data_IF_321509634813
#
_entry.id   IF_321509634813
#
_cell.length_a   1.000
_cell.length_b   1.000
_cell.length_c   1.000
_cell.angle_alpha   90.00
_cell.angle_beta   90.00
_cell.angle_gamma   90.00
#
_symmetry.space_group_name_H-M   'P 1'
#
loop_
_entity.id
_entity.type
_entity.pdbx_description
1 polymer ?
#
# COMPACT_ATOMS: atom_id res chain seq x y z
N UNK A 1 -8.66 14.33 0.42
CA UNK A 1 -8.56 12.85 0.19
C UNK A 1 -6.83 12.08 1.06
N UNK A 2 -6.45 13.25 1.12
CA UNK A 2 -4.82 12.50 1.84
C UNK A 2 -3.76 11.60 1.46
N UNK A 3 -4.16 11.71 0.05
CA UNK A 3 -2.97 11.27 -0.93
C UNK A 3 -1.50 11.66 -0.88
N UNK A 4 -0.90 12.70 -0.16
CA UNK A 4 -0.03 13.40 -0.50
C UNK A 4 1.33 11.94 -0.11
N UNK A 5 2.37 12.55 -0.22
CA UNK A 5 3.70 11.48 -0.15
C UNK A 5 4.18 10.08 -0.53
N UNK A 6 3.95 9.15 -0.46
CA UNK A 6 4.16 7.32 -1.10
C UNK A 6 2.72 6.89 -1.14
N UNK A 7 1.42 7.41 -1.88
CA UNK A 7 0.54 6.61 -2.20
C UNK A 7 0.70 5.13 -2.56
N UNK A 8 0.07 4.32 -2.19
CA UNK A 8 0.62 2.94 -2.88
C UNK A 8 0.14 2.75 -4.99
N UNK A 9 -0.79 3.78 -4.94
CA UNK A 9 -1.16 4.01 -6.78
C UNK A 9 -0.08 4.32 -7.54
N UNK A 10 0.61 5.33 -7.25
CA UNK A 10 1.94 6.07 -7.69
C UNK A 10 3.03 4.76 -7.83
N UNK A 11 3.85 4.14 -6.59
CA UNK A 11 4.80 3.08 -6.27
C UNK A 11 3.94 1.55 -6.76
N UNK A 12 3.13 1.39 -7.44
CA UNK A 12 2.44 0.21 -8.27
C UNK A 12 2.42 0.75 -9.74
N UNK A 13 2.38 2.21 -10.27
CA UNK A 13 2.20 2.38 -11.40
C UNK A 13 3.62 2.18 -11.92
N UNK A 14 4.42 3.26 -10.68
CA UNK A 14 6.14 3.67 -10.93
C UNK A 14 7.01 2.24 -11.00
N UNK A 15 6.66 1.14 -10.03
CA UNK A 15 7.48 -0.15 -10.12
C UNK A 15 6.87 -0.89 -11.91
N UNK A 16 5.69 -0.57 -12.31
CA UNK A 16 5.19 -1.20 -13.37
C UNK A 16 5.96 -0.48 -14.69
N UNK A 17 6.12 0.86 -14.71
CA UNK A 17 6.72 1.62 -15.41
C UNK A 17 8.51 1.45 -15.62
N UNK A 18 9.09 1.12 -14.45
CA UNK A 18 10.34 0.79 -14.63
C UNK A 18 10.79 -0.68 -15.07
N UNK A 19 9.70 -1.46 -14.85
CA UNK A 19 9.24 -3.03 -15.36
C UNK A 19 9.59 -3.08 -17.24
N UNK A 20 8.71 -2.02 -17.37
CA UNK A 20 8.37 -2.38 -19.08
C UNK A 20 9.61 -1.12 -19.85
N UNK A 21 9.86 -0.06 -18.91
CA UNK A 21 10.84 0.45 -19.42
C UNK A 21 12.51 -0.23 -19.30
N UNK A 22 12.94 -1.13 -18.81
CA UNK A 22 13.92 -2.00 -19.06
C UNK A 22 14.07 -2.69 -20.47
N UNK A 23 12.34 -3.42 -20.38
CA UNK A 23 12.05 -4.63 -21.69
C UNK A 23 12.61 -3.53 -22.55
N UNK A 24 12.22 -2.43 -22.97
CA UNK A 24 11.80 -1.16 -24.14
C UNK A 24 13.43 -0.88 -24.50
N UNK A 25 14.07 -0.32 -22.80
CA UNK A 25 15.45 0.10 -23.61
C UNK A 25 16.77 -0.75 -23.99
N UNK A 26 16.91 -0.04 -25.34
CA UNK A 26 18.34 -0.41 -25.73
C UNK A 26 19.35 -0.50 -24.81
N UNK A 27 20.33 -1.36 -24.77
CA UNK A 27 21.50 -1.27 -24.24
C UNK A 27 22.76 -1.15 -24.50
N UNK A 28 23.38 -0.39 -24.77
CA UNK A 28 24.71 0.85 -25.07
C UNK A 28 25.29 1.25 -24.13
N UNK A 29 26.69 1.48 -24.61
CA UNK A 29 27.28 2.39 -23.69
C UNK A 29 26.82 3.54 -22.43
N UNK A 30 25.85 4.26 -23.51
CA UNK A 30 24.94 6.13 -22.71
C UNK A 30 24.32 4.83 -22.18
N UNK A 31 22.96 3.93 -22.29
CA UNK A 31 22.19 3.63 -21.47
C UNK A 31 22.23 2.66 -20.28
N UNK A 32 23.79 2.00 -20.51
CA UNK A 32 24.06 1.10 -19.12
C UNK A 32 23.75 1.72 -17.54
N UNK A 33 24.22 2.84 -17.51
CA UNK A 33 23.80 3.43 -15.99
C UNK A 33 22.36 3.38 -15.92
N UNK A 34 21.46 4.18 -16.91
CA UNK A 34 20.33 3.78 -16.39
C UNK A 34 19.93 2.59 -16.10
N UNK A 35 19.92 1.51 -17.03
CA UNK A 35 19.61 0.18 -16.76
C UNK A 35 20.06 -0.32 -15.80
N UNK A 36 20.76 0.38 -15.17
CA UNK A 36 21.47 -0.41 -13.45
C UNK A 36 20.72 0.58 -12.55
N UNK A 37 20.38 1.87 -12.67
CA UNK A 37 19.42 2.21 -11.94
C UNK A 37 18.17 1.61 -11.26
N UNK A 38 17.70 1.34 -12.64
CA UNK A 38 16.39 0.86 -12.74
C UNK A 38 15.84 -0.48 -12.15
N UNK A 39 17.55 -1.38 -12.76
CA UNK A 39 17.26 -2.42 -11.61
C UNK A 39 17.47 -2.69 -9.77
N UNK A 40 18.77 -1.78 -9.72
CA UNK A 40 18.46 -1.51 -8.76
C UNK A 40 17.42 -0.59 -7.80
N UNK A 41 16.59 0.10 -8.20
CA UNK A 41 15.34 1.08 -7.93
C UNK A 41 14.01 -0.24 -7.87
N UNK A 42 13.93 -1.08 -8.88
CA UNK A 42 13.11 -2.36 -8.62
C UNK A 42 13.38 -3.06 -7.71
N UNK A 43 14.75 -3.50 -7.61
CA UNK A 43 15.01 -4.08 -6.21
C UNK A 43 14.64 -4.04 -4.82
N UNK A 44 15.26 -2.17 -4.79
CA UNK A 44 14.52 -1.73 -3.49
C UNK A 44 13.04 -1.26 -3.28
N UNK A 45 12.25 -0.83 -4.34
CA UNK A 45 10.85 -0.43 -4.38
C UNK A 45 9.93 -1.86 -4.11
N UNK A 46 10.51 -3.30 -4.61
CA UNK A 46 9.65 -4.21 -4.43
C UNK A 46 9.53 -5.36 -2.80
N UNK A 47 11.10 -4.62 -2.24
CA UNK A 47 11.69 -4.87 -0.80
C UNK A 47 10.82 -4.01 0.05
N UNK A 48 10.43 -2.76 -0.13
CA UNK A 48 10.07 -1.63 0.54
C UNK A 48 8.00 -1.66 0.27
N UNK A 49 7.82 -2.65 -0.56
CA UNK A 49 6.50 -2.04 -0.55
C UNK A 49 5.94 -3.74 -0.05
N UNK A 50 7.02 -4.66 -0.08
CA UNK A 50 6.47 -6.09 0.25
C UNK A 50 6.44 -6.32 1.76
N UNK A 51 7.52 -5.59 2.13
CA UNK A 51 7.55 -5.69 3.80
C UNK A 51 6.75 -4.77 4.27
N UNK A 52 6.41 -3.54 3.84
CA UNK A 52 6.16 -1.85 4.60
C UNK A 52 4.66 -1.75 4.41
N UNK A 53 4.26 -1.83 3.06
CA UNK A 53 3.33 -1.69 2.76
C UNK A 53 2.19 -2.78 2.91
N UNK A 54 2.38 -4.04 3.18
CA UNK A 54 1.71 -5.09 3.78
C UNK A 54 1.44 -5.54 4.39
N UNK A 55 0.13 -5.63 4.47
CA UNK A 55 -1.11 -5.53 5.83
C UNK A 55 -1.60 -7.05 5.82
N UNK A 56 -1.83 -8.19 6.77
CA UNK A 56 -2.53 -9.03 7.17
C UNK A 56 -2.70 -9.09 8.93
N UNK A 57 -3.91 -10.36 9.29
CA UNK A 57 -3.86 -9.88 10.76
C UNK A 57 -2.12 -10.30 11.71
N UNK A 58 -1.43 -10.87 11.04
CA UNK A 58 -0.15 -11.27 11.61
C UNK A 58 0.84 -9.48 11.96
N UNK A 59 0.78 -9.22 10.61
CA UNK A 59 1.22 -7.75 10.57
C UNK A 59 0.58 -6.23 11.46
N UNK A 60 -0.96 -6.87 11.59
CA UNK A 60 -1.48 -5.62 12.16
C UNK A 60 -1.36 -6.18 13.69
N UNK A 61 -1.01 -7.30 14.29
CA UNK A 61 -0.74 -7.51 15.88
C UNK A 61 0.86 -7.57 15.75
N UNK A 62 1.76 -7.14 15.33
CA UNK A 62 2.81 -6.65 15.12
C UNK A 62 2.94 -5.53 15.27
N UNK A 63 2.17 -4.62 14.75
CA UNK A 63 1.96 -3.00 14.69
C UNK A 63 1.62 -2.48 16.00
N UNK A 64 0.31 -3.36 16.32
CA UNK A 64 -0.33 -2.77 17.86
C UNK A 64 0.43 -2.79 18.40
N UNK A 65 1.68 -3.83 18.63
CA UNK A 65 2.86 -3.96 19.77
C UNK A 65 4.05 -3.16 19.55
N UNK A 66 4.03 -2.62 18.77
CA UNK A 66 5.59 -1.34 18.09
C UNK A 66 5.57 -0.31 19.70
N UNK A 67 6.66 -0.51 19.50
CA UNK A 67 7.43 0.38 20.68
C UNK A 67 7.50 1.88 19.93
N UNK A 68 7.61 2.98 20.34
CA UNK A 68 7.58 3.96 19.73
C UNK A 68 9.17 4.92 20.11
N UNK A 69 9.40 5.66 19.59
CA UNK A 69 10.76 6.25 19.66
C UNK A 69 11.91 5.39 19.54
N UNK A 70 11.91 4.08 18.79
CA UNK A 70 13.22 3.84 18.80
C UNK A 70 14.16 4.17 17.82
N UNK A 71 15.55 4.78 18.56
CA UNK A 71 16.52 5.33 16.98
C UNK A 71 17.73 4.00 17.47
N UNK A 72 17.18 3.34 16.33
CA UNK A 72 18.66 2.57 15.58
C UNK A 72 18.06 1.68 14.63
N UNK A 73 19.09 1.28 13.98
CA UNK A 73 19.40 0.74 12.63
C UNK A 73 18.35 -0.60 12.29
N UNK A 74 18.40 -1.17 13.75
CA UNK A 74 17.42 -2.41 14.25
C UNK A 74 16.43 -2.24 14.65
N UNK A 75 15.85 -1.13 14.82
CA UNK A 75 14.49 -0.54 14.86
C UNK A 75 13.56 -1.66 14.70
N UNK A 76 12.41 -2.16 15.44
CA UNK A 76 10.88 -2.87 14.37
C UNK A 76 10.53 -1.69 13.76
N UNK A 77 10.20 -0.46 14.52
CA UNK A 77 9.43 0.31 13.98
C UNK A 77 10.13 1.62 13.17
N UNK A 78 10.73 1.32 12.13
CA UNK A 78 11.15 1.81 11.48
C UNK A 78 10.75 3.52 10.92
N UNK A 79 9.66 3.32 11.20
CA UNK A 79 8.48 4.64 10.56
C UNK A 79 8.18 5.46 11.66
N UNK A 80 8.58 5.27 13.12
CA UNK A 80 7.84 5.79 14.09
C UNK A 80 6.44 5.68 14.10
N UNK A 81 5.76 4.18 14.24
CA UNK A 81 4.37 4.34 13.59
C UNK A 81 3.89 4.06 14.80
N UNK A 82 2.89 5.20 15.37
CA UNK A 82 1.78 4.81 16.78
C UNK A 82 0.98 3.90 16.71
N UNK A 83 0.67 2.46 17.76
CA UNK A 83 -0.27 1.80 17.60
C UNK A 83 -1.39 2.37 16.98
N UNK A 84 -2.11 3.85 17.79
CA UNK A 84 -3.03 4.12 18.05
C UNK A 84 -3.74 4.71 16.81
N UNK A 85 -3.11 4.84 15.47
CA UNK A 85 -3.14 4.98 14.25
C UNK A 85 -3.84 3.72 13.69
N UNK A 86 -3.61 2.24 14.22
CA UNK A 86 -5.11 1.53 13.29
C UNK A 86 -6.29 2.09 14.08
N UNK A 87 -7.11 1.98 13.24
CA UNK A 87 -8.46 2.34 12.76
C UNK A 87 -8.91 1.09 13.55
N UNK A 88 -10.73 1.35 14.08
CA UNK A 88 -10.99 0.49 14.85
C UNK A 88 -11.85 -0.28 13.77
N UNK A 89 -11.68 -0.63 13.16
CA UNK A 89 -12.74 -1.27 11.71
C UNK A 89 -11.60 -2.24 11.51
N UNK A 90 -9.97 -1.94 11.15
CA UNK A 90 -9.20 -2.77 10.55
C UNK A 90 -9.31 -4.16 10.76
N UNK A 91 -9.11 -4.36 12.29
CA UNK A 91 -9.34 -5.68 12.98
C UNK A 91 -10.31 -6.51 12.36
N UNK A 92 -11.62 -6.46 12.40
CA UNK A 92 -12.81 -6.54 12.13
C UNK A 92 -12.94 -6.87 10.15
N UNK A 93 -12.40 -5.76 9.81
CA UNK A 93 -12.23 -6.39 8.26
C UNK A 93 -11.48 -6.93 7.38
N UNK A 94 -10.11 -7.31 8.31
CA UNK A 94 -8.80 -8.33 7.42
C UNK A 94 -9.66 -9.99 8.00
N UNK A 95 -9.67 -10.33 6.95
CA UNK A 95 -10.01 -11.78 6.98
C UNK A 95 -8.77 -12.99 7.12
N UNK A 96 -8.77 -14.25 8.16
CA UNK A 96 -7.98 -15.13 8.36
C UNK A 96 -6.82 -15.42 6.60
N UNK A 97 -7.69 -15.45 5.79
CA UNK A 97 -6.49 -15.79 4.53
C UNK A 97 -6.58 -14.92 4.02
N UNK A 98 -6.72 -12.90 4.03
CA UNK A 98 -6.72 -12.52 3.16
C UNK A 98 -5.73 -10.89 3.84
N UNK A 99 -5.32 -10.02 2.95
CA UNK A 99 -4.53 -9.34 3.29
C UNK A 99 -3.75 -8.25 2.13
N UNK A 100 -3.76 -6.90 2.24
CA UNK A 100 -3.45 -6.03 1.40
C UNK A 100 -2.72 -4.98 1.39
N UNK A 101 -2.06 -4.51 0.06
CA UNK A 101 -1.13 -3.31 0.46
C UNK A 101 -2.04 -1.93 0.76
N UNK A 102 -1.44 -1.28 2.19
CA UNK A 102 -2.15 -0.10 2.34
C UNK A 102 -2.02 1.25 1.56
N UNK A 103 -2.87 1.98 1.82
CA UNK A 103 -2.95 2.98 0.88
C UNK A 103 -1.47 3.77 0.65
N UNK A 104 -0.99 4.25 2.07
CA UNK A 104 0.08 4.87 2.11
C UNK A 104 1.17 4.88 3.27
N UNK A 105 2.32 5.25 2.90
CA UNK A 105 3.13 5.01 4.55
C UNK A 105 4.23 6.16 4.32
N UNK A 106 4.20 6.67 5.12
CA UNK A 106 5.18 8.15 5.49
C UNK A 106 5.76 8.09 7.05
N UNK A 107 7.13 9.26 7.17
CA UNK A 107 7.11 8.94 8.81
C UNK A 107 6.42 9.34 9.52
N UNK A 108 6.17 8.88 10.97
CA UNK A 108 4.83 8.71 11.57
C UNK A 108 3.54 8.50 11.24
N UNK A 109 3.50 8.09 10.21
CA UNK A 109 1.63 8.46 9.54
C UNK A 109 1.44 6.71 8.53
N UNK A 110 0.70 6.16 9.06
CA UNK A 110 0.14 5.05 8.15
C UNK A 110 -1.59 5.28 7.63
N UNK A 111 -1.41 5.34 6.01
CA UNK A 111 -2.89 4.88 5.87
C UNK A 111 -3.46 3.52 5.39
N UNK A 112 -3.86 2.91 5.93
CA UNK A 112 -4.82 1.72 6.39
C UNK A 112 -6.04 1.50 5.59
N UNK A 113 -5.77 2.41 4.60
CA UNK A 113 -7.27 2.55 4.07
C UNK A 113 -6.89 1.60 2.73
N UNK A 114 -7.72 0.58 1.89
CA UNK A 114 -7.76 -0.15 0.47
C UNK A 114 -7.92 0.84 -0.38
N UNK A 115 -6.79 0.89 -1.35
CA UNK A 115 -6.89 1.30 -2.51
C UNK A 115 -6.84 0.41 -3.56
N UNK A 116 -7.79 0.35 -4.35
CA UNK A 116 -8.11 -0.98 -5.45
C UNK A 116 -6.88 -0.80 -6.83
N UNK A 117 -6.76 0.45 -7.32
CA UNK A 117 -6.13 0.17 -8.52
C UNK A 117 -4.37 -0.14 -8.10
N UNK A 118 -4.15 0.79 -6.70
CA UNK A 118 -2.74 0.04 -6.05
C UNK A 118 -2.88 -1.39 -5.99
N UNK A 119 -3.81 -2.48 -4.76
CA UNK A 119 -3.43 -3.22 -5.34
C UNK A 119 -4.09 -3.85 -5.80
N UNK A 120 -4.86 -4.09 -7.14
CA UNK A 120 -4.90 -4.78 -9.00
C UNK A 120 -3.69 -4.55 -8.98
N UNK A 121 -2.85 -3.67 -9.30
CA UNK A 121 -1.83 -3.06 -10.50
C UNK A 121 -0.41 -3.64 -9.64
N UNK A 122 -0.58 -3.68 -8.46
CA UNK A 122 0.68 -4.55 -7.88
C UNK A 122 0.66 -6.03 -8.25
N UNK A 123 -0.86 -6.67 -8.01
CA UNK A 123 -0.84 -7.85 -8.50
C UNK A 123 -0.75 -8.45 -9.74
N UNK A 124 -1.53 -7.55 -10.66
CA UNK A 124 -1.45 -7.38 -12.60
C UNK A 124 0.73 -7.10 -12.86
N UNK A 125 1.51 -6.00 -11.89
CA UNK A 125 2.64 -5.63 -12.54
C UNK A 125 4.04 -6.80 -11.92
N UNK A 126 3.08 -8.00 -10.89
CA UNK A 126 4.21 -8.61 -9.96
C UNK A 126 4.76 -8.16 -9.29
N UNK A 127 4.62 -6.97 -8.73
CA UNK A 127 5.15 -6.49 -7.34
C UNK A 127 4.62 -7.23 -6.28
N UNK A 128 3.51 -7.65 -6.16
CA UNK A 128 3.25 -8.24 -4.85
C UNK A 128 4.13 -10.03 -4.92
N UNK A 129 4.14 -10.57 -3.87
CA UNK A 129 4.64 -12.03 -3.88
C UNK A 129 3.46 -13.00 -4.30
N UNK A 130 3.73 -14.33 -4.83
CA UNK A 130 2.45 -14.98 -4.88
C UNK A 130 1.22 -15.23 -3.91
N UNK A 131 2.06 -15.07 -2.79
CA UNK A 131 1.14 -15.32 -1.50
C UNK A 131 0.47 -13.86 -0.93
N UNK A 132 1.37 -13.14 -1.19
CA UNK A 132 0.47 -11.84 -1.21
C UNK A 132 -0.48 -11.57 -2.16
N UNK A 133 -0.54 -11.58 -3.56
CA UNK A 133 -1.41 -11.46 -4.61
C UNK A 133 -2.69 -12.55 -4.42
N UNK A 134 -2.78 -13.86 -3.82
CA UNK A 134 -3.53 -14.81 -3.44
C UNK A 134 -4.24 -14.09 -2.29
N UNK A 135 -3.71 -13.49 -1.41
CA UNK A 135 -4.43 -13.02 0.10
C UNK A 135 -4.96 -11.27 -0.36
N UNK A 136 -4.81 -11.10 -1.43
CA UNK A 136 -5.46 -10.10 -1.76
C UNK A 136 -6.74 -10.16 -2.60
N UNK A 137 -6.87 -11.62 -3.14
CA UNK A 137 -7.74 -11.83 -4.17
C UNK A 137 -8.67 -12.31 -3.01
N UNK A 138 -8.42 -13.55 -2.17
CA UNK A 138 -9.25 -13.98 -1.11
C UNK A 138 -9.68 -12.48 0.00
N UNK A 139 -9.18 -11.61 -0.07
CA UNK A 139 -10.15 -10.21 0.36
C UNK A 139 -10.87 -9.57 -0.05
N UNK A 140 -10.31 -9.35 -1.54
CA UNK A 140 -11.75 -9.09 -2.41
C UNK A 140 -12.60 -10.00 -2.40
N UNK A 141 -12.54 -11.27 -2.42
CA UNK A 141 -13.85 -12.39 -2.28
C UNK A 141 -14.68 -12.36 -1.07
N UNK A 142 -13.95 -12.29 -0.11
CA UNK A 142 -14.33 -12.78 1.33
C UNK A 142 -15.04 -10.89 1.58
N UNK A 143 -14.37 -9.94 1.26
CA UNK A 143 -15.27 -8.47 1.43
C UNK A 143 -15.82 -7.54 0.46
N UNK A 144 -16.65 -8.87 -0.41
CA UNK A 144 -17.37 -8.75 -1.93
C UNK A 144 -18.01 -7.73 -1.78
N UNK A 145 -18.75 -7.57 -1.05
CA UNK A 145 -19.79 -6.59 -0.71
C UNK A 145 -19.41 -4.77 -0.43
N UNK A 146 -18.32 -5.00 0.43
CA UNK A 146 -17.85 -3.58 0.34
C UNK A 146 -16.98 -2.98 -0.49
N UNK A 147 -16.02 -4.17 -1.01
CA UNK A 147 -14.85 -3.30 -2.29
C UNK A 147 -15.74 -3.18 -3.68
N UNK A 148 -17.17 -4.04 -3.98
CA UNK A 148 -17.74 -4.39 -5.29
C UNK A 148 -19.00 -4.45 -5.19
N UNK A 149 -20.06 -4.77 -3.86
CA UNK A 149 -21.17 -4.11 -3.69
C UNK A 149 -21.96 -4.82 -4.91
N UNK A 150 -23.02 -3.27 -5.54
CA UNK A 150 -23.66 -3.74 -6.76
C UNK A 150 -23.14 -3.00 -7.94
N UNK A 151 -21.79 -2.36 -8.24
CA UNK A 151 -21.50 -1.79 -9.00
C UNK A 151 -19.81 -1.27 -8.79
N UNK A 152 -18.80 -2.91 -9.46
CA UNK A 152 -17.78 -2.66 -9.47
C UNK A 152 -16.83 -1.58 -9.96
N UNK A 153 -15.97 -1.13 -9.27
CA UNK A 153 -15.44 -1.48 -8.30
C UNK A 153 -15.18 0.26 -7.50
N UNK A 154 -15.07 -0.08 -6.14
CA UNK A 154 -15.06 1.29 -5.12
C UNK A 154 -13.69 1.19 -5.27
N UNK A 155 -13.26 2.51 -5.61
CA UNK A 155 -11.84 3.39 -5.38
C UNK A 155 -11.00 3.28 -4.46
N UNK A 156 -11.49 3.48 -3.35
CA UNK A 156 -11.06 3.51 -1.92
C UNK A 156 -12.18 2.85 -1.02
N UNK A 157 -11.57 2.29 0.02
CA UNK A 157 -12.03 1.71 1.34
C UNK A 157 -11.50 1.69 2.35
N UNK A 158 -12.15 2.32 3.72
CA UNK A 158 -13.69 3.05 3.75
C UNK A 158 -13.89 4.39 3.14
N UNK A 159 -14.49 5.03 3.36
CA UNK A 159 -14.88 6.53 2.95
C UNK A 159 -14.27 7.36 4.13
N UNK A 160 -13.79 8.40 3.74
CA UNK A 160 -13.75 9.49 5.24
C UNK A 160 -14.80 10.08 5.38
N UNK A 161 -15.11 10.09 6.77
CA UNK A 161 -16.38 10.56 7.38
C UNK A 161 -16.36 11.70 8.30
N UNK A 162 -17.27 12.56 8.61
CA UNK A 162 -17.36 13.28 9.89
C UNK A 162 -16.13 14.12 10.04
N UNK A 163 -15.98 14.11 11.15
CA UNK A 163 -14.62 15.29 10.99
C UNK A 163 -13.55 14.98 10.00
N UNK A 164 -12.74 13.48 10.07
CA UNK A 164 -11.75 13.00 9.16
C UNK A 164 -11.81 13.41 7.66
N UNK A 165 -13.11 13.73 7.45
CA UNK A 165 -13.48 14.25 6.34
C UNK A 165 -13.12 15.85 5.89
N UNK A 166 -14.01 16.34 6.99
CA UNK A 166 -13.45 17.70 7.32
C UNK A 166 -12.35 18.02 6.67
N UNK A 167 -11.21 17.28 7.36
CA UNK A 167 -9.92 17.66 7.92
C UNK A 167 -8.99 17.30 6.17
N UNK A 168 -9.27 15.84 5.85
CA UNK A 168 -8.56 15.23 5.51
C UNK A 168 -8.75 15.84 3.39
N UNK A 169 -9.94 16.19 3.46
CA UNK A 169 -10.56 16.96 2.06
C UNK A 169 -10.84 18.12 2.26
N UNK A 170 -10.29 19.75 3.49
CA UNK A 170 -11.05 20.29 3.66
C UNK A 170 -12.58 20.90 3.45
N UNK A 171 -13.31 19.65 3.88
CA UNK A 171 -14.27 20.02 3.14
C UNK A 171 -15.20 19.85 2.04
N UNK A 172 -14.38 19.31 1.68
CA UNK A 172 -14.92 19.05 -0.35
C UNK A 172 -16.04 18.57 -0.46
N UNK A 173 -17.04 19.24 -0.88
CA UNK A 173 -18.55 19.04 -1.00
C UNK A 173 -18.53 17.78 -2.27
N UNK A 174 -17.35 17.62 -3.30
CA UNK A 174 -17.40 16.83 -3.98
C UNK A 174 -16.92 15.03 -3.43
N UNK A 175 -16.43 15.06 -2.74
CA UNK A 175 -16.08 13.62 -2.20
C UNK A 175 -16.80 13.50 -0.95
N UNK A 176 -17.87 13.63 -0.42
CA UNK A 176 -18.90 13.32 0.30
C UNK A 176 -19.09 11.85 0.39
#
# INVERSE_FOLDING_TARGET
MGIHGHPLEIQALFYSALRCSREMLTVNEASKNLVRAINNRLSALSFHIREYYWVDMKKINEIYRYKTEEYSMDATNKFNIYPEQIPSWLMDWVPEEGGYLIGNLQPAHMDFRFFTLGNLWSVVSSLGTPKQNEAILNLIEAKWDDIVGHMPLKICYPAVENEEWRIITGSDPKNT
#
